data_IF_036429898456
#
_entry.id   IF_036429898456
#
_cell.length_a   1.000
_cell.length_b   1.000
_cell.length_c   1.000
_cell.angle_alpha   90.00
_cell.angle_beta   90.00
_cell.angle_gamma   90.00
#
_symmetry.space_group_name_H-M   'P 1'
#
loop_
_entity.id
_entity.type
_entity.pdbx_description
1 polymer ?
#
# COMPACT_ATOMS: atom_id res chain seq x y z
N UNK A 1 -19.12 8.08 -1.89
CA UNK A 1 -17.59 7.37 -1.68
C UNK A 1 -17.01 8.08 -1.31
N UNK A 2 -16.41 7.85 0.37
CA UNK A 2 -15.67 8.72 0.94
C UNK A 2 -13.78 8.50 0.53
N UNK A 3 -13.40 9.14 1.46
CA UNK A 3 -11.40 9.30 0.94
C UNK A 3 -10.76 7.44 1.27
N UNK A 4 -11.45 7.05 2.52
CA UNK A 4 -11.10 5.54 2.70
C UNK A 4 -11.67 4.79 1.70
N UNK A 5 -12.56 4.68 1.27
CA UNK A 5 -13.37 4.31 -0.25
C UNK A 5 -12.64 4.49 -1.15
N UNK A 6 -12.25 5.47 -1.87
CA UNK A 6 -11.54 6.02 -2.86
C UNK A 6 -10.09 5.26 -3.08
N UNK A 7 -9.40 5.61 -1.69
CA UNK A 7 -8.00 4.98 -1.75
C UNK A 7 -8.32 3.63 -1.51
N UNK A 8 -9.02 2.63 -1.11
CA UNK A 8 -8.52 1.15 -1.34
C UNK A 8 -9.09 0.71 -2.43
N UNK A 9 -10.28 1.61 -3.41
CA UNK A 9 -10.44 1.10 -4.97
C UNK A 9 -8.87 1.60 -5.87
N UNK A 10 -8.34 2.49 -5.71
CA UNK A 10 -7.01 2.99 -6.32
C UNK A 10 -5.43 1.83 -5.99
N UNK A 11 -5.37 1.59 -4.67
CA UNK A 11 -4.70 0.42 -4.11
C UNK A 11 -4.99 -0.95 -4.69
N UNK A 12 -6.33 -0.99 -4.52
CA UNK A 12 -6.69 -2.80 -5.78
C UNK A 12 -6.77 -2.72 -6.86
N UNK A 13 -6.75 -1.61 -7.54
CA UNK A 13 -6.58 -1.07 -8.78
C UNK A 13 -4.71 -1.54 -9.13
N UNK A 14 -4.38 -0.85 -8.56
CA UNK A 14 -2.58 -0.92 -8.23
C UNK A 14 -2.00 -2.36 -8.44
N UNK A 15 -2.56 -2.78 -7.28
CA UNK A 15 -2.28 -4.53 -7.04
C UNK A 15 -2.91 -5.96 -8.12
N UNK A 16 -3.75 -5.11 -8.85
CA UNK A 16 -3.65 -6.33 -9.77
C UNK A 16 -3.25 -6.06 -10.68
N UNK A 17 -2.97 -4.78 -11.34
CA UNK A 17 -2.79 -4.43 -12.68
C UNK A 17 -1.33 -4.43 -12.55
N UNK A 18 -0.08 -4.58 -11.58
CA UNK A 18 1.17 -4.90 -11.38
C UNK A 18 1.47 -6.30 -10.49
N UNK A 19 2.31 -6.73 -10.73
CA UNK A 19 3.00 -8.02 -10.19
C UNK A 19 4.12 -7.83 -9.23
N UNK A 20 4.50 -6.62 -9.18
CA UNK A 20 4.81 -6.15 -7.84
C UNK A 20 4.95 -4.80 -7.42
N UNK A 21 4.77 -4.30 -6.10
CA UNK A 21 4.12 -2.85 -5.56
C UNK A 21 5.30 -2.70 -4.57
N UNK A 22 6.09 -1.52 -4.57
CA UNK A 22 6.73 -1.29 -3.40
C UNK A 22 5.78 0.43 -2.85
N UNK A 23 6.10 -0.37 -1.77
CA UNK A 23 5.64 1.18 -1.01
C UNK A 23 7.25 1.61 -0.24
N UNK A 24 6.97 3.08 -0.23
CA UNK A 24 8.26 3.49 0.12
C UNK A 24 7.88 4.33 1.80
N UNK A 25 8.19 4.02 2.45
CA UNK A 25 7.99 4.59 3.53
C UNK A 25 8.68 5.29 4.30
N UNK A 26 8.59 6.47 5.03
CA UNK A 26 9.45 7.57 5.93
C UNK A 26 9.48 7.31 7.29
N UNK A 27 8.38 6.97 8.06
CA UNK A 27 8.30 6.65 9.45
C UNK A 27 7.04 7.71 9.64
N UNK A 28 7.02 8.29 8.85
CA UNK A 28 5.88 9.83 9.01
C UNK A 28 4.35 8.97 8.93
N UNK A 29 3.35 9.35 9.59
CA UNK A 29 1.82 9.55 9.75
C UNK A 29 1.33 8.70 8.41
N UNK A 30 1.62 9.92 7.24
CA UNK A 30 0.82 9.36 6.16
C UNK A 30 1.71 8.67 4.95
N UNK A 31 2.68 8.29 5.23
CA UNK A 31 3.48 7.17 4.81
C UNK A 31 3.47 5.41 5.12
N UNK A 32 3.02 5.66 7.04
CA UNK A 32 2.70 4.56 7.75
C UNK A 32 1.33 4.39 7.30
N UNK A 33 0.14 5.39 7.38
CA UNK A 33 -1.24 4.63 6.88
C UNK A 33 -1.22 4.31 5.07
N UNK A 34 -0.36 4.68 4.32
CA UNK A 34 -0.41 4.19 3.08
C UNK A 34 0.02 2.43 3.25
N UNK A 35 1.53 2.55 3.73
CA UNK A 35 2.10 0.57 3.93
C UNK A 35 1.08 0.14 4.69
N UNK A 36 0.57 0.47 5.74
CA UNK A 36 -0.82 -0.31 6.28
C UNK A 36 -1.94 -0.65 5.85
N UNK A 37 -2.80 0.02 5.11
CA UNK A 37 -3.57 0.21 3.62
C UNK A 37 -3.48 -0.99 2.92
N UNK A 38 -2.22 -0.72 2.23
CA UNK A 38 -1.65 -1.53 1.08
C UNK A 38 -1.41 -2.66 1.46
N UNK A 39 -0.65 -3.18 2.23
CA UNK A 39 -0.67 -4.35 3.26
C UNK A 39 -1.83 -5.19 3.56
N UNK A 40 -2.80 -4.77 4.52
CA UNK A 40 -4.26 -5.11 4.46
C UNK A 40 -5.23 -5.43 3.09
N UNK A 41 -5.16 -4.65 1.97
CA UNK A 41 -5.60 -4.84 0.92
C UNK A 41 -5.24 -5.72 0.52
N UNK A 42 -3.47 -5.91 0.64
CA UNK A 42 -3.35 -7.13 -0.03
C UNK A 42 -3.28 -8.41 0.31
N UNK A 43 -3.16 -8.68 1.79
CA UNK A 43 -4.08 -9.56 2.62
C UNK A 43 -5.06 -10.30 2.13
N UNK A 44 -6.24 -9.23 2.38
CA UNK A 44 -8.03 -9.69 2.03
C UNK A 44 -7.51 -10.22 0.46
N UNK A 45 -6.87 -9.85 -0.93
CA UNK A 45 -6.89 -9.94 -1.88
C UNK A 45 -6.23 -11.48 -2.08
N UNK A 46 -5.35 -11.92 -0.78
CA UNK A 46 -4.14 -13.26 -0.91
C UNK A 46 -2.99 -13.34 -1.73
N UNK A 47 -2.80 -11.71 -1.82
CA UNK A 47 -1.76 -11.74 -3.25
C UNK A 47 -0.71 -11.05 -2.30
N UNK A 48 -0.51 -10.82 -0.68
CA UNK A 48 0.36 -10.36 -0.05
C UNK A 48 2.02 -10.27 -0.32
N UNK A 49 2.44 -11.43 -1.02
CA UNK A 49 3.75 -11.76 -1.46
C UNK A 49 3.60 -10.96 -2.80
N UNK A 50 3.30 -10.07 -3.47
CA UNK A 50 3.35 -8.91 -4.11
C UNK A 50 3.85 -7.60 -3.88
N UNK A 51 3.91 -7.84 -2.65
CA UNK A 51 3.68 -6.08 -1.96
C UNK A 51 5.14 -6.53 -0.98
N UNK A 52 5.72 -4.97 -1.20
CA UNK A 52 7.36 -4.97 -0.68
C UNK A 52 7.42 -3.56 -0.01
N UNK A 53 7.93 -3.21 1.42
CA UNK A 53 7.78 -2.09 1.90
C UNK A 53 9.56 -1.79 1.53
N UNK A 54 10.21 -0.48 1.48
CA UNK A 54 11.11 0.16 1.35
C UNK A 54 11.06 1.31 2.89
N UNK A 55 11.97 1.44 3.63
CA UNK A 55 11.76 2.10 4.16
C UNK A 55 12.86 3.38 3.78
N UNK A 56 12.75 4.93 3.95
CA UNK A 56 13.86 5.85 3.54
C UNK A 56 13.39 6.78 4.93
N UNK A 57 14.76 6.29 5.30
CA UNK A 57 15.13 7.49 6.39
C UNK A 57 15.90 8.80 5.59
N UNK A 58 15.34 10.19 5.95
CA UNK A 58 16.25 11.64 5.15
C UNK A 58 16.97 11.52 6.72
N UNK A 59 17.95 11.64 6.62
CA UNK A 59 19.14 11.71 7.40
C UNK A 59 19.34 13.73 7.41
#
# INVERSE_FOLDING_TARGET
MNVYEASRKRIQYAISEFDNIIVSFSGGKDSGVMLNLTLDIAKEMKVLHKCKGVFIMRI
#
